data_IF_936689616785
#
_entry.id   IF_936689616785
#
_cell.length_a   1.000
_cell.length_b   1.000
_cell.length_c   1.000
_cell.angle_alpha   90.00
_cell.angle_beta   90.00
_cell.angle_gamma   90.00
#
_symmetry.space_group_name_H-M   'P 1'
#
loop_
_entity.id
_entity.type
_entity.pdbx_description
1 polymer ?
#
# COMPACT_ATOMS: atom_id res chain seq x y z
N UNK A 1 3.30 12.03 -7.24
CA UNK A 1 4.24 12.44 -5.96
C UNK A 1 4.30 11.86 -4.92
N UNK A 2 5.64 10.94 -4.66
CA UNK A 2 5.59 9.84 -4.10
C UNK A 2 6.08 9.98 -2.49
N UNK A 3 5.13 9.89 -1.37
CA UNK A 3 5.07 10.92 -0.11
C UNK A 3 5.71 9.40 0.99
N UNK A 4 7.24 10.06 1.16
CA UNK A 4 7.71 8.83 2.30
C UNK A 4 7.56 8.91 3.52
N UNK A 5 6.57 7.58 3.92
CA UNK A 5 6.41 8.20 5.45
C UNK A 5 6.93 7.12 6.65
N UNK A 6 7.76 7.34 7.43
CA UNK A 6 7.89 6.74 8.50
C UNK A 6 6.46 5.79 8.93
N UNK A 7 6.95 4.53 9.18
CA UNK A 7 5.31 3.58 9.94
C UNK A 7 4.63 4.26 10.78
N UNK A 8 5.36 5.26 11.93
CA UNK A 8 4.59 5.69 12.68
C UNK A 8 3.58 7.20 12.09
N UNK A 9 4.47 7.70 10.97
CA UNK A 9 3.69 8.25 10.36
C UNK A 9 2.09 7.77 9.57
N UNK A 10 2.54 6.53 8.72
CA UNK A 10 1.78 6.13 7.94
C UNK A 10 0.74 5.60 8.90
N UNK A 11 0.93 5.20 9.75
CA UNK A 11 0.28 4.61 11.36
C UNK A 11 -0.47 5.41 11.73
N UNK A 12 -0.47 7.40 11.42
CA UNK A 12 -1.40 7.93 12.06
C UNK A 12 -2.31 8.52 10.80
N UNK A 13 -1.52 8.39 9.41
CA UNK A 13 -2.73 9.13 8.33
C UNK A 13 -3.53 7.53 7.93
N UNK A 14 -3.35 6.07 8.19
CA UNK A 14 -4.02 5.62 7.73
C UNK A 14 -4.91 4.68 8.65
N UNK A 15 -4.88 5.70 10.14
CA UNK A 15 -5.54 5.50 11.17
C UNK A 15 -5.74 3.53 11.66
N UNK A 16 -4.18 3.08 11.61
CA UNK A 16 -3.89 1.66 12.30
C UNK A 16 -2.48 2.18 13.22
N UNK A 17 -2.48 0.64 13.50
CA UNK A 17 -1.51 0.88 14.77
C UNK A 17 0.16 0.60 13.57
N UNK A 18 1.60 0.86 14.59
CA UNK A 18 2.21 1.02 14.07
C UNK A 18 2.85 0.07 13.85
N UNK A 19 2.30 -1.50 14.26
CA UNK A 19 3.08 -2.72 14.36
C UNK A 19 2.13 -3.47 13.20
N UNK A 20 0.94 -3.23 13.01
CA UNK A 20 -0.33 -3.45 12.03
C UNK A 20 0.50 -2.78 10.53
N UNK A 21 0.74 -1.81 10.40
CA UNK A 21 1.64 -1.08 9.25
C UNK A 21 2.69 -2.24 8.85
N UNK A 22 3.52 -2.21 10.02
CA UNK A 22 4.79 -3.03 9.59
C UNK A 22 4.50 -4.47 9.23
N UNK A 23 3.82 -5.04 9.84
CA UNK A 23 3.24 -6.75 9.72
C UNK A 23 2.53 -6.77 7.76
N UNK A 24 1.86 -5.38 8.20
CA UNK A 24 0.84 -5.42 6.36
C UNK A 24 2.28 -5.23 5.17
N UNK A 25 3.14 -4.59 5.40
CA UNK A 25 4.28 -4.09 4.49
C UNK A 25 4.98 -5.74 4.31
N UNK A 26 4.79 -5.89 5.04
CA UNK A 26 5.68 -7.56 5.15
C UNK A 26 4.33 -8.27 4.16
N UNK A 27 3.41 -8.66 4.99
CA UNK A 27 2.37 -9.22 4.08
C UNK A 27 2.27 -8.99 2.65
N UNK A 28 2.32 -7.86 2.41
CA UNK A 28 1.83 -7.43 1.18
C UNK A 28 2.93 -7.04 0.23
N UNK A 29 4.28 -7.16 0.85
CA UNK A 29 5.65 -6.75 -0.34
C UNK A 29 5.89 -5.60 -0.29
N UNK A 30 5.64 -4.57 0.31
CA UNK A 30 5.55 -3.60 0.72
C UNK A 30 7.24 -3.02 0.96
N UNK A 31 8.35 -2.41 0.25
CA UNK A 31 9.30 -2.00 0.86
C UNK A 31 9.66 -1.41 1.61
N UNK A 32 10.32 -1.55 2.65
CA UNK A 32 10.74 -0.47 3.32
C UNK A 32 12.34 -0.05 3.13
N UNK A 33 12.56 1.24 2.85
CA UNK A 33 13.52 1.60 2.90
C UNK A 33 14.03 2.82 3.60
N UNK A 34 15.11 2.20 4.28
CA UNK A 34 16.00 3.34 5.39
C UNK A 34 14.88 3.56 6.58
N UNK A 35 13.99 2.75 7.04
CA UNK A 35 12.73 2.77 7.61
C UNK A 35 11.52 3.73 7.00
N UNK A 36 11.54 3.48 6.22
CA UNK A 36 10.52 4.67 5.21
C UNK A 36 9.56 3.47 4.42
N UNK A 37 8.02 4.00 4.30
CA UNK A 37 7.54 3.31 3.35
C UNK A 37 6.60 4.25 2.44
N UNK A 38 6.76 4.06 1.29
CA UNK A 38 5.87 5.12 0.22
C UNK A 38 4.48 4.70 0.83
N UNK A 39 3.61 5.91 1.28
CA UNK A 39 2.43 5.93 1.34
C UNK A 39 0.93 5.39 -0.14
N UNK A 40 1.99 6.42 -1.01
CA UNK A 40 1.03 5.85 -2.33
C UNK A 40 0.94 4.29 -2.84
N UNK A 41 2.00 3.84 -2.36
CA UNK A 41 2.35 2.10 -2.94
C UNK A 41 1.69 1.46 -1.49
N UNK A 42 1.75 1.68 -0.43
CA UNK A 42 0.88 1.10 0.59
C UNK A 42 -0.36 0.99 0.72
N UNK A 43 -0.98 2.30 0.99
CA UNK A 43 -2.67 2.32 0.01
C UNK A 43 -2.94 1.31 -0.95
N UNK A 44 -2.28 1.74 -2.26
CA UNK A 44 -2.66 0.90 -2.81
C UNK A 44 -2.61 -0.74 -3.10
N UNK A 45 -1.96 -1.03 -2.18
CA UNK A 45 -1.33 -2.55 -2.04
C UNK A 45 -2.51 -2.90 -0.45
N UNK A 46 -2.99 -2.07 -0.08
CA UNK A 46 -4.21 -1.96 0.74
C UNK A 46 -5.34 -2.45 0.43
N UNK A 47 -5.53 -1.58 -1.18
CA UNK A 47 -6.60 -1.76 -1.64
C UNK A 47 -6.74 -2.71 -2.22
N UNK A 48 -5.73 -3.38 -3.05
CA UNK A 48 -6.03 -4.34 -3.74
C UNK A 48 -5.98 -5.89 -3.24
N UNK A 49 -5.63 -5.65 -1.60
CA UNK A 49 -5.45 -6.75 -0.51
C UNK A 49 -6.78 -6.97 0.39
N UNK A 50 -7.90 -6.26 0.09
CA UNK A 50 -8.85 -6.19 0.63
C UNK A 50 -9.98 -7.70 -0.92
N UNK A 51 -10.51 -8.30 0.02
CA UNK A 51 -11.02 -9.29 -1.26
C UNK A 51 -12.28 -8.56 -1.01
N UNK A 52 -12.57 -7.42 -1.86
CA UNK A 52 -14.14 -6.75 -1.74
C UNK A 52 -14.61 -7.36 -2.91
N UNK A 53 -15.67 -7.96 -2.86
CA UNK A 53 -16.52 -9.01 -4.08
C UNK A 53 -16.27 -7.57 -5.07
N UNK A 54 -16.31 -7.92 -6.73
CA UNK A 54 -16.79 -7.32 -7.94
C UNK A 54 -16.38 -5.90 -8.36
N UNK A 55 -15.84 -6.00 -9.13
CA UNK A 55 -15.62 -5.52 -10.80
C UNK A 55 -14.60 -5.03 -11.21
N UNK A 56 -14.57 -5.65 -12.43
CA UNK A 56 -14.11 -5.40 -13.55
C UNK A 56 -13.59 -3.67 -13.62
N UNK A 57 -12.54 -3.52 -13.98
CA UNK A 57 -11.99 -2.79 -15.13
C UNK A 57 -10.26 -2.19 -15.42
N UNK A 58 -9.36 -2.77 -16.15
CA UNK A 58 -8.04 -2.22 -16.70
C UNK A 58 -7.63 -3.67 -17.48
N UNK A 59 -8.27 -2.24 -18.91
CA UNK A 59 -8.16 -2.72 -20.46
C UNK A 59 -6.92 -2.39 -20.58
N UNK A 60 -6.52 -2.84 -21.95
CA UNK A 60 -5.57 -2.10 -23.15
C UNK A 60 -3.88 -2.45 -22.87
N UNK A 61 -3.43 -3.33 -23.25
CA UNK A 61 -2.54 -2.92 -24.21
C UNK A 61 -2.38 -3.68 -25.48
N UNK A 62 -3.27 -3.49 -26.65
CA UNK A 62 -3.26 -3.96 -27.90
C UNK A 62 -2.36 -2.72 -28.85
N UNK A 63 -1.52 -3.48 -29.36
CA UNK A 63 -0.50 -3.12 -30.85
C UNK A 63 -0.28 -3.78 -31.59
N UNK A 64 -1.08 -3.95 -32.47
CA UNK A 64 -1.01 -4.40 -34.21
C UNK A 64 0.32 -5.37 -34.32
#
# INVERSE_FOLDING_TARGET
MAVHLTPTELAREAGMHRREVIARCMELGVPIFQGRIDKTLFLASLAHSQPSATTSAAGASARV
#
